data_IF_777231869651
#
_entry.id   IF_777231869651
#
_cell.length_a   1.000
_cell.length_b   1.000
_cell.length_c   1.000
_cell.angle_alpha   90.00
_cell.angle_beta   90.00
_cell.angle_gamma   90.00
#
_symmetry.space_group_name_H-M   'P 1'
#
loop_
_entity.id
_entity.type
_entity.pdbx_description
1 polymer ?
#
# COMPACT_ATOMS: atom_id res chain seq x y z
N UNK A 1 27.10 13.06 7.42
CA UNK A 1 25.66 12.03 7.42
C UNK A 1 24.85 11.40 6.27
N UNK A 2 24.60 10.23 6.40
CA UNK A 2 24.26 9.33 5.23
C UNK A 2 23.21 9.78 4.78
N UNK A 3 22.80 9.91 3.42
CA UNK A 3 21.79 10.42 2.52
C UNK A 3 20.49 9.36 2.72
N UNK A 4 19.14 9.96 3.14
CA UNK A 4 18.17 9.56 3.29
C UNK A 4 17.63 8.47 1.98
N UNK A 5 17.64 9.15 1.19
CA UNK A 5 17.07 9.09 -0.90
C UNK A 5 17.98 8.05 -1.10
N UNK A 6 19.35 7.80 -0.89
CA UNK A 6 20.47 6.73 -1.17
C UNK A 6 19.91 5.48 -0.19
N UNK A 7 19.73 5.81 1.27
CA UNK A 7 19.03 4.59 2.17
C UNK A 7 18.26 4.17 1.25
N UNK A 8 16.33 5.02 0.89
CA UNK A 8 15.20 4.27 0.52
C UNK A 8 15.62 3.79 -1.15
N UNK A 9 16.43 4.39 -2.16
CA UNK A 9 16.54 3.62 -3.37
C UNK A 9 17.48 2.59 -2.48
N UNK A 10 17.99 1.89 -1.64
CA UNK A 10 18.51 0.52 -1.54
C UNK A 10 17.75 -0.22 -1.27
N UNK A 11 16.91 0.31 -0.68
CA UNK A 11 15.55 -0.75 0.17
C UNK A 11 15.12 -0.98 -0.93
N UNK A 12 14.64 0.05 -2.06
CA UNK A 12 13.37 -0.44 -3.06
C UNK A 12 14.11 -0.96 -4.41
N UNK A 13 15.58 -1.28 -4.48
CA UNK A 13 15.99 -2.01 -5.41
C UNK A 13 16.70 -3.30 -4.90
N UNK A 14 16.43 -3.62 -3.51
CA UNK A 14 16.64 -4.73 -2.93
C UNK A 14 15.48 -6.27 -3.50
N UNK A 15 15.82 -7.00 -4.15
CA UNK A 15 15.11 -8.25 -4.87
C UNK A 15 14.78 -9.17 -3.80
N UNK A 16 15.26 -9.52 -3.18
CA UNK A 16 14.99 -11.18 -1.85
C UNK A 16 14.55 -10.56 -0.72
N UNK A 17 13.41 -10.89 -0.42
CA UNK A 17 12.50 -10.71 0.63
C UNK A 17 13.29 -10.31 2.09
N UNK A 18 13.55 -11.22 2.21
CA UNK A 18 14.42 -11.26 3.62
C UNK A 18 15.76 -10.29 3.75
N UNK A 19 16.22 -9.69 2.56
CA UNK A 19 17.22 -8.39 2.22
C UNK A 19 16.49 -7.19 2.47
N UNK A 20 15.52 -7.07 1.46
CA UNK A 20 14.35 -5.93 1.57
C UNK A 20 13.57 -5.51 3.32
N UNK A 21 13.38 -6.61 3.35
CA UNK A 21 13.19 -6.54 4.98
C UNK A 21 14.35 -5.93 6.12
N UNK A 22 15.14 -6.95 5.72
CA UNK A 22 16.63 -6.27 7.16
C UNK A 22 16.90 -4.82 6.56
N UNK A 23 16.74 -4.47 4.68
CA UNK A 23 17.41 -3.11 4.77
C UNK A 23 16.01 -1.86 5.31
N UNK A 24 14.79 -2.25 5.22
CA UNK A 24 13.87 -1.48 5.54
C UNK A 24 13.82 -1.85 6.86
N UNK A 25 13.83 -2.27 8.01
CA UNK A 25 14.16 -2.24 9.67
C UNK A 25 15.55 -1.45 9.85
N UNK A 26 16.90 -1.63 8.55
CA UNK A 26 17.67 -0.80 9.13
C UNK A 26 17.81 0.39 9.31
N UNK A 27 17.49 0.48 8.00
CA UNK A 27 16.99 2.49 7.42
C UNK A 27 16.15 2.88 8.33
N UNK A 28 15.04 2.38 8.47
CA UNK A 28 14.13 3.16 9.85
C UNK A 28 14.64 3.30 11.31
N UNK A 29 15.44 2.25 11.67
CA UNK A 29 16.03 2.35 12.86
C UNK A 29 17.20 3.58 12.73
N UNK A 30 18.19 3.79 11.48
CA UNK A 30 19.11 4.55 11.37
C UNK A 30 18.95 6.14 11.14
N UNK A 31 17.06 6.20 10.64
CA UNK A 31 16.49 7.11 10.52
C UNK A 31 15.66 8.10 12.12
N UNK A 32 15.67 6.94 12.61
CA UNK A 32 14.83 7.13 13.84
C UNK A 32 16.17 8.09 15.18
N UNK A 33 17.24 7.26 14.67
CA UNK A 33 18.21 7.96 15.45
C UNK A 33 18.99 8.93 15.22
N UNK A 34 18.46 9.63 13.73
CA UNK A 34 18.75 10.66 13.22
C UNK A 34 20.07 10.83 12.45
N UNK A 35 20.66 9.45 11.85
CA UNK A 35 21.71 9.11 11.45
C UNK A 35 21.72 9.54 9.14
N UNK A 36 20.18 9.52 9.45
CA UNK A 36 19.66 9.35 8.15
C UNK A 36 18.75 10.88 7.91
N UNK A 37 18.91 11.83 7.18
CA UNK A 37 18.15 13.00 6.54
C UNK A 37 18.00 13.23 5.12
N UNK A 38 16.66 13.30 4.83
CA UNK A 38 17.20 13.71 3.33
C UNK A 38 17.90 14.63 3.11
N UNK A 39 18.49 14.57 1.65
CA UNK A 39 19.65 16.25 1.70
C UNK A 39 18.81 16.96 0.45
N UNK A 40 18.99 17.88 0.37
CA UNK A 40 18.21 18.47 -0.60
C UNK A 40 19.45 19.17 -1.82
N UNK A 41 20.59 18.41 -1.41
CA UNK A 41 21.86 18.48 -2.53
C UNK A 41 21.69 17.39 -3.33
N UNK A 42 21.08 16.22 -2.58
CA UNK A 42 20.82 14.91 -3.42
C UNK A 42 20.48 14.84 -5.03
N UNK A 43 20.83 14.29 -5.71
CA UNK A 43 20.61 14.03 -7.36
C UNK A 43 18.90 13.67 -6.90
N UNK A 44 18.50 14.13 -8.40
CA UNK A 44 17.41 14.08 -8.77
C UNK A 44 17.13 12.87 -8.56
N UNK A 45 15.56 11.75 -8.69
CA UNK A 45 15.49 10.41 -9.21
C UNK A 45 15.63 10.29 -10.08
N UNK A 46 16.22 9.05 -10.40
CA UNK A 46 16.14 8.15 -11.60
C UNK A 46 14.32 8.45 -12.59
N UNK A 47 14.57 7.72 -13.41
CA UNK A 47 12.89 7.69 -13.57
C UNK A 47 12.25 6.24 -13.33
N UNK A 48 10.94 6.43 -13.06
CA UNK A 48 10.57 5.20 -12.79
C UNK A 48 10.56 3.74 -13.32
N UNK A 49 11.00 2.41 -12.45
CA UNK A 49 11.28 1.21 -12.96
C UNK A 49 10.57 0.26 -12.48
N UNK A 50 10.30 -0.75 -12.95
CA UNK A 50 9.96 -1.99 -11.88
C UNK A 50 11.28 -2.15 -10.27
N UNK A 51 10.21 -2.14 -8.93
CA UNK A 51 10.89 -2.05 -7.99
C UNK A 51 11.49 -3.43 -8.13
N UNK A 52 12.87 -3.49 -7.02
CA UNK A 52 13.42 -4.74 -6.43
C UNK A 52 12.22 -5.84 -6.43
N UNK A 53 12.18 -6.80 -7.12
CA UNK A 53 11.22 -7.95 -6.13
C UNK A 53 11.64 -9.58 -7.04
N UNK A 54 11.30 -10.68 -6.33
CA UNK A 54 12.30 -11.64 -6.39
C UNK A 54 11.14 -12.21 -7.70
N UNK A 55 12.38 -13.05 -7.85
CA UNK A 55 11.72 -13.73 -9.25
C UNK A 55 10.19 -14.57 -9.23
N UNK A 56 10.17 -14.69 -8.22
CA UNK A 56 8.11 -15.17 -8.12
C UNK A 56 7.56 -14.32 -7.01
N UNK A 57 6.60 -14.15 -6.98
CA UNK A 57 5.20 -14.74 -7.72
C UNK A 57 5.73 -13.99 -9.19
N UNK A 58 4.75 -15.25 -9.77
CA UNK A 58 4.83 -14.69 -11.14
C UNK A 58 3.50 -13.85 -11.22
N UNK A 59 3.92 -12.50 -11.99
CA UNK A 59 2.86 -11.23 -12.28
C UNK A 59 1.87 -11.32 -13.55
N UNK A 60 0.59 -11.60 -13.68
CA UNK A 60 -0.14 -11.94 -14.17
C UNK A 60 -1.86 -10.86 -14.22
N UNK A 61 -2.07 -9.89 -15.36
CA UNK A 61 -3.25 -9.46 -14.91
C UNK A 61 -3.74 -9.74 -14.11
N UNK A 62 -4.96 -8.78 -13.39
CA UNK A 62 -6.03 -8.96 -12.27
C UNK A 62 -7.03 -10.28 -13.01
N UNK A 63 -7.30 -10.29 -14.00
CA UNK A 63 -8.37 -10.58 -15.06
C UNK A 63 -7.77 -12.19 -14.88
N UNK A 64 -7.13 -12.71 -15.38
CA UNK A 64 -6.09 -13.78 -15.00
C UNK A 64 -6.08 -14.52 -13.92
N UNK A 65 -5.91 -13.99 -12.64
CA UNK A 65 -5.96 -14.67 -11.29
C UNK A 65 -7.00 -15.57 -10.64
N UNK A 66 -6.22 -16.88 -10.79
CA UNK A 66 -7.64 -17.84 -10.52
C UNK A 66 -8.77 -17.54 -9.05
N UNK A 67 -10.27 -17.73 -9.31
CA UNK A 67 -11.10 -17.45 -8.01
C UNK A 67 -11.00 -18.61 -7.19
N UNK A 68 -10.72 -18.14 -6.20
CA UNK A 68 -10.67 -19.82 -4.92
C UNK A 68 -11.19 -19.01 -3.68
N UNK A 69 -12.47 -19.90 -3.47
CA UNK A 69 -12.66 -19.83 -2.21
C UNK A 69 -12.23 -20.09 -1.32
N UNK A 70 -12.55 -19.45 0.16
CA UNK A 70 -11.65 -19.50 1.24
C UNK A 70 -12.37 -20.77 2.33
N UNK A 71 -13.15 -21.66 1.22
CA UNK A 71 -13.40 -23.17 2.32
C UNK A 71 -12.43 -24.06 1.83
N UNK A 72 -11.88 -24.15 1.08
CA UNK A 72 -10.37 -25.03 1.07
C UNK A 72 -9.22 -24.47 1.80
N UNK A 73 -8.17 -25.12 2.25
CA UNK A 73 -6.80 -24.99 2.98
C UNK A 73 -5.99 -24.26 1.52
N UNK A 74 -6.57 -24.45 0.11
CA UNK A 74 -5.71 -23.99 -0.79
C UNK A 74 -5.77 -22.38 -0.79
N UNK A 75 -7.43 -22.19 -0.99
CA UNK A 75 -7.87 -21.16 -1.46
C UNK A 75 -7.48 -19.73 0.24
N UNK A 76 -7.72 -20.21 1.74
CA UNK A 76 -6.81 -19.94 2.19
C UNK A 76 -5.54 -19.34 2.20
N UNK A 77 -4.61 -20.18 1.96
CA UNK A 77 -3.55 -19.97 1.78
C UNK A 77 -3.37 -19.10 0.53
N UNK A 78 -4.03 -19.41 -0.75
CA UNK A 78 -3.81 -18.02 -1.85
C UNK A 78 -4.41 -16.72 -1.54
N UNK A 79 -5.34 -16.60 -0.59
CA UNK A 79 -6.12 -15.23 0.08
C UNK A 79 -4.10 -14.97 1.10
N UNK A 80 -4.19 -15.48 1.83
CA UNK A 80 -2.67 -14.78 2.88
C UNK A 80 -1.30 -14.66 1.56
N UNK A 81 -1.15 -15.53 1.04
CA UNK A 81 -0.52 -14.91 -0.61
C UNK A 81 -0.68 -13.74 -1.00
N UNK A 82 -1.74 -13.45 -0.98
CA UNK A 82 -1.96 -11.96 -2.01
C UNK A 82 -2.09 -10.93 -1.20
N UNK A 83 -2.43 -11.21 0.13
CA UNK A 83 -2.17 -10.22 1.39
C UNK A 83 -0.60 -10.13 1.10
N UNK A 84 -0.05 -10.89 1.82
CA UNK A 84 1.41 -10.61 2.07
C UNK A 84 1.91 -10.28 0.08
N UNK A 85 1.71 -10.33 -0.98
CA UNK A 85 1.88 -9.89 -2.04
C UNK A 85 1.84 -7.90 -1.77
N UNK A 86 0.22 -7.56 -1.29
CA UNK A 86 0.00 -6.00 -1.13
C UNK A 86 1.30 -5.96 -0.01
N UNK A 87 1.66 -6.17 0.76
CA UNK A 87 2.15 -5.80 1.70
C UNK A 87 3.46 -5.08 1.49
N UNK A 88 4.43 -6.54 0.90
CA UNK A 88 5.43 -6.54 -0.07
C UNK A 88 5.45 -5.11 -1.15
N UNK A 89 4.66 -4.98 -2.00
CA UNK A 89 4.48 -3.63 -2.84
C UNK A 89 4.50 -2.49 -2.14
N UNK A 90 3.79 -2.63 -0.53
CA UNK A 90 3.72 -1.22 -0.21
C UNK A 90 4.59 -1.02 0.69
N UNK A 91 5.79 -1.92 1.47
CA UNK A 91 7.55 -1.59 1.38
C UNK A 91 7.47 -0.73 0.17
N UNK A 92 7.57 -1.41 -1.18
CA UNK A 92 8.23 -0.57 -2.47
C UNK A 92 7.60 0.94 -2.46
N UNK A 93 6.63 0.99 -2.33
CA UNK A 93 5.40 2.17 -2.70
C UNK A 93 5.99 3.30 -1.47
N UNK A 94 6.08 3.00 -0.17
CA UNK A 94 6.63 4.09 0.93
C UNK A 94 8.10 3.86 0.24
N UNK A 95 8.80 3.06 0.44
CA UNK A 95 10.64 3.76 -0.35
C UNK A 95 10.73 4.44 -1.55
N UNK A 96 9.64 4.34 -2.50
CA UNK A 96 9.50 4.82 -3.60
C UNK A 96 9.20 6.50 -3.29
N UNK A 97 8.20 6.29 -2.54
CA UNK A 97 7.75 8.04 -2.01
C UNK A 97 8.70 8.63 -1.25
N UNK A 98 9.75 8.34 -0.49
CA UNK A 98 10.79 8.90 0.12
C UNK A 98 11.91 8.90 -0.68
N UNK A 99 11.76 7.78 -1.70
CA UNK A 99 13.39 8.19 -2.86
C UNK A 99 12.43 8.87 -4.27
N UNK A 100 11.16 9.76 -4.25
CA UNK A 100 11.23 9.70 -5.43
C UNK A 100 11.17 11.98 -5.44
N UNK A 101 9.99 11.92 -4.33
CA UNK A 101 9.52 13.48 -3.93
C UNK A 101 10.46 13.71 -3.10
N UNK A 102 10.90 14.66 -3.67
CA UNK A 102 12.62 15.48 -2.76
C UNK A 102 11.75 16.85 -2.53
N UNK A 103 12.24 17.30 -1.18
CA UNK A 103 12.20 18.62 -0.82
C UNK A 103 10.73 18.85 0.34
N UNK A 104 10.29 17.41 0.02
CA UNK A 104 8.96 17.16 1.20
C UNK A 104 9.63 17.64 2.07
N UNK A 105 8.37 18.02 3.78
CA UNK A 105 8.93 18.41 4.94
C UNK A 105 9.70 16.98 5.46
N UNK A 106 9.89 17.17 6.82
CA UNK A 106 10.91 16.11 7.39
C UNK A 106 10.11 14.89 7.98
N UNK A 107 8.59 15.25 8.40
CA UNK A 107 7.64 14.62 8.72
C UNK A 107 6.90 13.45 7.34
N UNK A 108 7.02 14.07 5.94
CA UNK A 108 6.67 13.66 5.14
C UNK A 108 7.77 12.05 5.28
N UNK A 109 9.30 12.69 5.18
CA UNK A 109 9.84 11.04 4.80
C UNK A 109 9.75 10.13 6.01
N UNK A 110 9.61 10.59 7.68
CA UNK A 110 9.27 9.98 8.48
C UNK A 110 7.65 9.11 8.73
N UNK A 111 6.75 9.60 7.97
CA UNK A 111 5.74 8.81 7.83
C UNK A 111 5.74 7.79 6.27
N UNK A 112 6.24 8.30 5.76
CA UNK A 112 6.44 6.74 4.60
C UNK A 112 7.52 5.64 5.12
N UNK A 113 8.59 6.70 6.04
CA UNK A 113 9.86 4.90 6.40
C UNK A 113 9.06 4.57 7.17
N UNK A 114 8.10 5.53 8.30
CA UNK A 114 7.44 4.04 9.35
C UNK A 114 6.45 3.37 8.80
N UNK A 115 6.34 3.96 7.77
CA UNK A 115 4.52 3.21 6.98
C UNK A 115 5.46 1.60 6.16
N UNK A 116 7.01 2.03 5.57
CA UNK A 116 7.61 1.08 4.81
C UNK A 116 7.99 -0.02 6.24
N UNK A 117 8.53 0.43 7.21
CA UNK A 117 8.96 -0.69 8.80
C UNK A 117 7.70 -1.46 8.79
N UNK A 118 6.41 -1.11 9.01
CA UNK A 118 5.29 -1.83 9.25
C UNK A 118 4.78 -2.89 7.92
N UNK A 119 4.82 -2.27 7.04
CA UNK A 119 4.75 -3.41 6.03
C UNK A 119 5.45 -4.18 5.92
N UNK A 120 6.89 -3.95 5.96
CA UNK A 120 7.77 -5.26 6.24
C UNK A 120 7.72 -5.96 7.28
N UNK A 121 7.27 -5.86 8.26
CA UNK A 121 6.69 -5.89 9.60
C UNK A 121 5.44 -6.92 9.10
N UNK A 122 4.18 -6.57 8.57
CA UNK A 122 3.55 -7.39 8.58
C UNK A 122 3.50 -8.24 7.13
N UNK A 123 4.33 -8.33 5.96
CA UNK A 123 4.66 -8.90 5.07
C UNK A 123 5.46 -10.36 5.76
N UNK A 124 6.76 -10.05 6.77
CA UNK A 124 6.44 -11.03 7.72
C UNK A 124 5.61 -11.80 8.13
N UNK A 125 5.13 -11.51 8.97
CA UNK A 125 3.61 -11.95 9.61
C UNK A 125 3.04 -12.91 8.84
N UNK A 126 2.49 -12.58 7.52
CA UNK A 126 1.80 -13.27 6.44
C UNK A 126 2.76 -14.45 5.58
N UNK A 127 3.93 -14.26 5.93
CA UNK A 127 4.88 -15.36 5.04
C UNK A 127 5.10 -16.10 6.15
N UNK A 128 5.30 -16.01 7.10
CA UNK A 128 5.37 -16.91 8.73
C UNK A 128 3.99 -17.53 8.50
N UNK A 129 2.82 -17.04 8.37
CA UNK A 129 1.37 -18.07 8.60
C UNK A 129 1.16 -18.80 7.00
N UNK A 130 1.76 -18.10 5.85
CA UNK A 130 2.13 -19.28 4.78
C UNK A 130 2.80 -20.34 4.78
N UNK A 131 3.81 -20.07 5.34
CA UNK A 131 4.51 -21.06 5.79
C UNK A 131 3.61 -22.31 6.70
N UNK A 132 3.29 -21.83 7.33
CA UNK A 132 2.47 -22.48 8.47
C UNK A 132 0.97 -23.29 7.79
N UNK A 133 0.67 -22.96 6.65
CA UNK A 133 -0.15 -23.59 5.63
C UNK A 133 0.29 -24.74 4.57
N UNK A 134 1.60 -24.45 4.90
CA UNK A 134 2.47 -25.13 3.53
C UNK A 134 3.06 -24.75 3.00
N UNK A 135 2.94 -23.39 2.03
CA UNK A 135 3.18 -22.53 0.98
C UNK A 135 4.61 -21.75 1.49
N UNK A 136 4.92 -20.75 0.65
CA UNK A 136 6.32 -20.00 0.17
C UNK A 136 5.68 -18.44 -0.28
N UNK A 137 6.33 -17.62 -0.13
CA UNK A 137 5.56 -16.79 -0.76
C UNK A 137 6.25 -16.72 -2.09
N UNK A 138 5.61 -16.63 -3.52
CA UNK A 138 5.72 -16.49 -4.49
C UNK A 138 5.12 -17.88 -5.15
N UNK A 139 4.59 -19.14 -4.39
CA UNK A 139 3.96 -20.22 -4.35
C UNK A 139 2.29 -19.67 -5.50
N UNK A 140 1.87 -18.82 -5.36
CA UNK A 140 0.80 -18.09 -5.98
C UNK A 140 1.11 -17.06 -6.88
N UNK A 141 0.24 -17.33 -8.40
CA UNK A 141 0.07 -15.83 -9.16
C UNK A 141 -0.01 -14.63 -8.15
N UNK A 142 0.16 -13.67 -8.48
CA UNK A 142 0.25 -12.41 -8.03
C UNK A 142 0.21 -11.11 -9.56
N UNK A 143 -0.57 -9.89 -9.04
CA UNK A 143 -0.83 -8.76 -10.46
C UNK A 143 -0.33 -7.85 -10.00
N UNK A 144 0.23 -6.43 -10.65
CA UNK A 144 1.16 -5.32 -10.20
C UNK A 144 0.51 -4.30 -9.92
N UNK A 145 -1.15 -4.44 -9.73
CA UNK A 145 -1.98 -3.28 -9.86
C UNK A 145 -1.33 -1.49 -9.38
N UNK A 146 -0.67 -2.02 -7.67
CA UNK A 146 -0.43 -0.74 -6.94
C UNK A 146 1.21 -0.59 -7.68
N UNK A 147 2.08 -0.98 -8.00
CA UNK A 147 2.85 -0.54 -8.71
C UNK A 147 2.35 0.30 -10.53
N UNK A 148 2.09 -0.16 -10.98
CA UNK A 148 1.40 0.23 -12.08
C UNK A 148 0.90 1.57 -11.91
N UNK A 149 -0.32 1.50 -11.06
CA UNK A 149 -0.69 3.30 -10.65
C UNK A 149 0.88 3.99 -10.40
N UNK A 150 1.44 3.57 -9.05
CA UNK A 150 2.77 4.75 -8.78
C UNK A 150 3.27 4.97 -10.28
N UNK A 151 3.92 4.23 -11.03
CA UNK A 151 4.27 4.55 -12.41
C UNK A 151 3.32 5.31 -13.21
N UNK A 152 2.47 5.51 -13.20
CA UNK A 152 1.24 6.66 -14.11
C UNK A 152 1.62 7.64 -13.24
N UNK A 153 1.61 7.26 -11.90
CA UNK A 153 1.49 8.95 -10.97
C UNK A 153 2.88 9.51 -10.39
N UNK A 154 4.02 8.78 -10.80
CA UNK A 154 5.64 9.27 -10.81
C UNK A 154 5.70 10.29 -11.05
N UNK A 155 5.33 11.36 -11.90
CA UNK A 155 5.66 12.52 -12.31
C UNK A 155 5.09 13.75 -11.47
N UNK A 156 4.00 13.08 -10.26
CA UNK A 156 2.87 13.89 -10.02
C UNK A 156 2.86 13.21 -8.19
N UNK A 157 3.31 14.22 -7.07
CA UNK A 157 3.10 13.82 -5.62
C UNK A 157 1.70 14.03 -5.31
N UNK A 158 0.78 15.08 -5.68
CA UNK A 158 -0.58 15.01 -5.74
C UNK A 158 -1.70 14.18 -6.25
N UNK A 159 -1.03 13.31 -7.30
CA UNK A 159 -1.99 12.67 -8.03
C UNK A 159 -1.36 10.89 -7.00
N UNK A 160 -0.34 11.12 -7.26
CA UNK A 160 0.64 9.74 -6.05
C UNK A 160 -0.12 9.87 -4.53
N UNK A 161 0.10 10.72 -3.52
CA UNK A 161 -0.62 10.56 -2.68
C UNK A 161 -2.32 10.70 -2.88
N UNK A 162 -3.10 10.79 -3.79
CA UNK A 162 -4.64 11.19 -3.80
C UNK A 162 -4.57 9.27 -4.30
N UNK A 163 -4.10 8.55 -5.06
CA UNK A 163 -4.31 7.44 -5.65
C UNK A 163 -3.86 6.36 -5.32
N UNK A 164 -2.55 6.53 -4.87
CA UNK A 164 -1.82 4.87 -4.38
C UNK A 164 -2.90 4.63 -2.75
N UNK A 165 -2.42 5.66 -1.46
CA UNK A 165 -2.65 5.00 -0.40
C UNK A 165 -4.15 5.52 0.05
N UNK A 166 -4.86 6.91 -0.37
CA UNK A 166 -5.96 6.79 -0.59
C UNK A 166 -6.80 6.13 -1.21
N UNK A 167 -6.53 5.47 -2.25
CA UNK A 167 -7.63 4.82 -3.05
C UNK A 167 -7.23 2.97 -2.76
N UNK A 168 -5.98 3.03 -3.40
CA UNK A 168 -5.73 1.55 -3.64
C UNK A 168 -5.09 1.02 -2.20
N UNK A 169 -4.47 1.66 -1.75
CA UNK A 169 -4.41 0.99 0.20
C UNK A 169 -5.35 1.02 0.74
N UNK A 170 -5.90 2.27 0.75
CA UNK A 170 -7.45 2.35 1.54
C UNK A 170 -8.21 1.07 1.16
N UNK A 171 -8.34 0.24 0.52
CA UNK A 171 -9.02 -0.83 -0.06
C UNK A 171 -8.84 -2.23 1.05
N UNK A 172 -7.82 -1.79 1.71
CA UNK A 172 -7.55 -3.08 3.01
C UNK A 172 -8.63 -2.53 4.24
N UNK A 173 -9.08 -1.44 4.02
CA UNK A 173 -9.81 -0.76 5.58
C UNK A 173 -11.49 -1.37 4.67
N UNK A 174 -11.73 -1.38 3.86
CA UNK A 174 -13.05 -2.24 3.00
C UNK A 174 -13.55 -3.21 3.34
N UNK A 175 -12.31 -4.14 2.95
CA UNK A 175 -12.43 -5.46 2.30
C UNK A 175 -11.70 -6.34 3.70
N UNK A 176 -10.70 -5.65 4.25
CA UNK A 176 -10.33 -6.58 5.72
C UNK A 176 -11.89 -7.03 6.38
N UNK A 177 -12.30 -6.47 6.79
CA UNK A 177 -13.52 -6.49 8.14
C UNK A 177 -14.33 -8.17 7.38
N UNK A 178 -14.48 -7.99 6.28
CA UNK A 178 -15.58 -9.08 5.64
C UNK A 178 -14.65 -10.28 5.42
N UNK A 179 -13.13 -10.65 5.16
CA UNK A 179 -12.45 -11.18 5.29
C UNK A 179 -12.36 -11.89 6.59
N UNK A 180 -12.14 -11.37 7.52
CA UNK A 180 -12.02 -11.65 8.85
C UNK A 180 -12.99 -12.59 9.04
N UNK A 181 -14.27 -12.10 8.81
CA UNK A 181 -15.59 -12.43 9.23
C UNK A 181 -15.83 -13.65 8.81
N UNK A 182 -15.25 -13.79 7.35
CA UNK A 182 -15.45 -15.68 7.10
C UNK A 182 -14.42 -16.46 7.46
N UNK A 183 -13.28 -16.15 7.53
CA UNK A 183 -12.21 -16.56 8.01
C UNK A 183 -12.16 -17.11 9.49
N UNK A 184 -12.91 -16.72 10.55
CA UNK A 184 -13.66 -16.44 12.07
C UNK A 184 -14.69 -17.43 11.57
N UNK A 185 -15.55 -17.39 10.84
CA UNK A 185 -16.88 -18.34 10.53
C UNK A 185 -16.50 -19.88 10.18
N UNK A 186 -14.84 -20.24 9.47
CA UNK A 186 -13.88 -21.28 9.38
C UNK A 186 -13.00 -21.92 10.27
N UNK A 187 -13.40 -20.86 11.34
CA UNK A 187 -12.23 -21.34 12.51
C UNK A 187 -10.77 -20.85 12.14
N UNK A 188 -10.18 -20.18 11.12
CA UNK A 188 -8.85 -19.59 11.28
C UNK A 188 -8.54 -18.75 11.74
N UNK A 189 -8.57 -18.45 13.46
CA UNK A 189 -8.21 -17.90 14.21
C UNK A 189 -6.91 -17.63 14.19
N UNK A 190 -5.62 -18.22 13.49
CA UNK A 190 -4.49 -17.69 13.24
C UNK A 190 -4.48 -16.13 12.74
N UNK A 191 -4.97 -16.68 11.38
CA UNK A 191 -5.27 -16.12 10.06
C UNK A 191 -6.00 -14.60 10.58
N UNK A 192 -6.84 -14.90 11.38
CA UNK A 192 -7.41 -13.62 11.50
C UNK A 192 -6.97 -12.52 12.46
N UNK A 193 -6.40 -13.11 13.69
CA UNK A 193 -5.41 -12.32 14.51
C UNK A 193 -4.35 -11.50 13.52
N UNK A 194 -3.66 -12.17 12.61
CA UNK A 194 -2.87 -11.01 12.18
C UNK A 194 -3.39 -10.46 11.15
N UNK A 195 -4.50 -10.37 10.33
CA UNK A 195 -5.57 -9.08 9.92
C UNK A 195 -5.81 -8.51 10.82
N UNK A 196 -6.19 -9.00 11.94
CA UNK A 196 -6.62 -7.50 12.87
C UNK A 196 -5.67 -6.86 13.16
N UNK A 197 -4.24 -7.41 12.97
CA UNK A 197 -3.31 -6.44 13.70
C UNK A 197 -3.06 -5.14 11.98
N UNK A 198 -2.81 -5.94 11.05
CA UNK A 198 -2.89 -5.15 9.98
C UNK A 198 -3.90 -4.35 9.83
N UNK A 199 -4.94 -4.75 9.96
CA UNK A 199 -6.03 -3.48 9.85
C UNK A 199 -6.29 -2.83 10.49
N UNK A 200 -5.48 -2.39 12.08
CA UNK A 200 -5.63 -1.29 12.82
C UNK A 200 -4.82 -0.26 12.35
N UNK A 201 -2.86 -1.21 12.23
CA UNK A 201 -2.26 -0.14 11.51
C UNK A 201 -2.01 0.58 10.09
N UNK A 202 -2.98 0.11 9.42
CA UNK A 202 -3.53 0.94 8.11
C UNK A 202 -4.12 1.76 8.07
N UNK A 203 -4.85 2.00 8.77
CA UNK A 203 -5.51 3.81 9.07
C UNK A 203 -4.79 4.80 9.13
N UNK A 204 -3.72 4.27 10.07
CA UNK A 204 -2.34 5.54 10.17
C UNK A 204 -1.63 5.39 8.63
N UNK A 205 -1.35 4.67 7.78
CA UNK A 205 -1.21 4.55 6.55
C UNK A 205 -1.95 4.95 5.27
N UNK A 206 -3.37 5.15 5.28
CA UNK A 206 -4.33 5.65 5.03
C UNK A 206 -4.47 7.30 5.51
N UNK A 207 -3.96 7.66 6.25
CA UNK A 207 -4.36 9.00 6.92
C UNK A 207 -2.65 9.43 6.72
N UNK A 208 -1.91 9.29 6.50
CA UNK A 208 -0.56 9.50 5.76
C UNK A 208 -0.93 10.25 4.73
N UNK A 209 -1.48 9.41 3.47
CA UNK A 209 -1.72 9.55 2.23
C UNK A 209 -2.57 10.33 2.38
N UNK A 210 -4.08 10.72 3.45
CA UNK A 210 -5.07 11.46 3.62
C UNK A 210 -3.80 13.21 3.76
N UNK A 211 -3.13 13.35 4.44
CA UNK A 211 -2.23 14.44 5.20
C UNK A 211 -1.46 14.99 3.74
N UNK A 212 -0.51 14.33 3.16
CA UNK A 212 0.45 14.38 2.32
C UNK A 212 -0.18 15.02 0.81
N UNK A 213 -1.58 14.48 0.52
CA UNK A 213 -2.40 14.38 -0.36
C UNK A 213 -3.08 16.22 -0.12
N UNK A 214 -3.03 16.50 1.18
CA UNK A 214 -3.85 17.41 1.41
C UNK A 214 -2.62 18.50 1.49
N UNK A 215 -1.23 18.49 1.75
CA UNK A 215 -0.24 19.27 1.83
C UNK A 215 0.20 19.68 0.16
N UNK A 216 0.02 18.85 -0.42
CA UNK A 216 0.51 18.82 -1.87
C UNK A 216 -0.73 19.89 -2.40
N UNK A 217 -2.32 19.65 -1.99
CA UNK A 217 -3.18 20.74 -2.62
C UNK A 217 -3.28 21.98 -2.10
N UNK A 218 -2.92 22.01 -0.99
CA UNK A 218 -2.59 23.53 -0.44
C UNK A 218 -0.88 24.09 -0.80
N UNK A 219 -0.05 23.76 -0.87
CA UNK A 219 1.16 23.95 -1.63
C UNK A 219 1.04 24.52 -3.07
N UNK A 220 -0.17 23.54 -4.06
CA UNK A 220 -0.17 24.03 -5.39
C UNK A 220 -1.56 24.77 -5.12
N UNK A 221 -2.17 24.97 -4.30
CA UNK A 221 -3.25 25.85 -4.39
C UNK A 221 -5.10 25.12 -4.92
N UNK A 222 -4.81 23.85 -4.99
CA UNK A 222 -5.93 23.45 -5.20
C UNK A 222 -6.95 22.80 -4.79
N UNK A 223 -7.92 23.05 -4.68
CA UNK A 223 -9.41 22.75 -3.93
C UNK A 223 -9.03 21.18 -4.26
N UNK A 224 -9.24 20.49 -2.63
CA UNK A 224 -8.61 18.98 -2.38
C UNK A 224 -9.78 17.98 -2.79
N UNK A 225 -11.21 18.37 -3.07
CA UNK A 225 -11.85 17.45 -3.31
C UNK A 225 -12.41 17.17 -4.80
N UNK A 226 -12.18 18.52 -5.40
CA UNK A 226 -12.34 18.53 -6.87
C UNK A 226 -11.55 18.29 -7.80
N UNK A 227 -10.02 18.02 -7.30
CA UNK A 227 -8.63 17.86 -7.28
C UNK A 227 -9.14 16.42 -7.45
N UNK A 228 -9.19 15.50 -6.19
CA UNK A 228 -9.06 14.00 -6.21
C UNK A 228 -10.13 13.36 -7.19
N UNK A 229 -11.48 13.89 -7.59
CA UNK A 229 -12.54 13.27 -8.27
C UNK A 229 -12.58 13.11 -9.70
N UNK A 230 -11.08 14.79 -10.13
CA UNK A 230 -10.22 14.43 -11.29
C UNK A 230 -9.35 13.73 -11.47
N UNK A 231 -8.95 13.04 -10.41
CA UNK A 231 -7.69 12.35 -10.51
C UNK A 231 -8.47 10.88 -10.60
N UNK A 232 -9.17 10.83 -9.71
CA UNK A 232 -9.90 8.99 -10.13
C UNK A 232 -10.53 8.85 -11.26
N UNK A 233 -11.24 10.09 -12.21
CA UNK A 233 -11.61 9.75 -13.60
C UNK A 233 -10.34 9.75 -14.20
N UNK A 234 -9.73 10.93 -14.38
CA UNK A 234 -8.43 10.23 -15.47
C UNK A 234 -7.37 9.69 -15.16
N UNK A 235 -7.33 9.11 -13.97
CA UNK A 235 -6.13 7.70 -13.78
C UNK A 235 -7.15 6.63 -13.47
N UNK A 236 -7.87 6.12 -12.86
CA UNK A 236 -8.63 5.02 -12.81
C UNK A 236 -9.95 5.06 -14.03
N UNK A 237 -10.40 5.75 -14.26
CA UNK A 237 -11.86 5.69 -15.00
C UNK A 237 -12.87 5.57 -14.36
N UNK A 238 -13.78 4.88 -14.92
CA UNK A 238 -14.79 4.23 -14.55
C UNK A 238 -15.32 3.07 -13.31
N UNK A 239 -14.90 2.81 -12.30
CA UNK A 239 -15.15 1.79 -11.76
C UNK A 239 -14.56 1.77 -9.95
N UNK A 240 -14.83 2.59 -9.06
CA UNK A 240 -14.40 2.24 -7.57
C UNK A 240 -15.20 1.05 -7.32
N UNK A 241 -14.54 0.20 -6.41
CA UNK A 241 -15.49 -0.88 -6.16
C UNK A 241 -16.52 -0.27 -4.40
N UNK A 242 -17.63 -0.83 -4.52
CA UNK A 242 -17.60 -0.51 -2.52
C UNK A 242 -18.00 -2.05 -2.59
N UNK A 243 -19.03 -1.93 -0.95
CA UNK A 243 -18.92 -0.91 0.10
C UNK A 243 -17.78 -0.24 0.48
N UNK A 244 -18.01 1.15 1.23
CA UNK A 244 -16.44 1.62 1.65
C UNK A 244 -16.45 1.50 3.08
N UNK A 245 -15.70 1.36 3.83
CA UNK A 245 -15.72 1.40 5.33
C UNK A 245 -15.78 2.55 5.89
N UNK A 246 -16.69 3.48 5.79
CA UNK A 246 -16.93 4.67 6.25
C UNK A 246 -16.54 5.52 7.58
N UNK A 247 -16.28 4.32 8.59
CA UNK A 247 -15.69 5.07 9.79
C UNK A 247 -14.15 4.63 9.89
N UNK A 248 -14.02 4.09 9.20
CA UNK A 248 -11.99 3.77 9.23
C UNK A 248 -11.65 5.12 8.13
N UNK A 249 -12.12 5.28 6.85
CA UNK A 249 -11.93 6.39 6.07
C UNK A 249 -11.83 7.81 6.79
N UNK A 250 -13.07 8.14 7.54
CA UNK A 250 -13.24 9.08 8.08
C UNK A 250 -12.46 9.58 9.28
N UNK A 251 -11.55 8.21 10.29
CA UNK A 251 -10.38 8.79 10.76
C UNK A 251 -9.04 8.62 10.09
N UNK A 252 -9.33 7.99 8.66
CA UNK A 252 -8.13 8.23 8.01
C UNK A 252 -7.95 9.35 7.28
N UNK A 253 -8.95 10.31 7.79
CA UNK A 253 -8.92 11.74 7.21
C UNK A 253 -9.71 12.16 6.34
N UNK A 254 -10.27 11.44 5.35
CA UNK A 254 -11.87 12.09 4.44
C UNK A 254 -13.02 12.49 5.05
N UNK A 255 -13.58 12.93 4.65
CA UNK A 255 -14.79 14.16 4.54
C UNK A 255 -15.69 13.36 4.41
N UNK A 256 -17.25 13.57 4.97
CA UNK A 256 -18.18 12.99 4.35
C UNK A 256 -18.79 13.38 3.28
N UNK A 257 -18.24 14.35 2.43
CA UNK A 257 -18.76 15.08 1.36
C UNK A 257 -17.76 13.96 0.49
N UNK A 258 -16.81 13.84 0.61
CA UNK A 258 -15.89 12.84 -0.38
C UNK A 258 -16.17 11.42 -0.39
N UNK A 259 -16.68 11.13 0.75
CA UNK A 259 -17.56 9.45 0.70
C UNK A 259 -18.89 9.09 0.44
N UNK A 260 -19.59 10.46 0.41
CA UNK A 260 -21.05 10.43 -0.45
C UNK A 260 -20.60 10.43 -2.03
N UNK A 261 -19.75 11.22 -2.19
CA UNK A 261 -19.63 11.14 -3.68
C UNK A 261 -18.67 9.89 -4.07
N UNK A 262 -17.96 9.52 -3.65
CA UNK A 262 -17.29 8.42 -3.63
C UNK A 262 -18.48 6.89 -3.70
N UNK A 263 -19.61 6.73 -3.24
CA UNK A 263 -20.46 6.05 -2.95
C UNK A 263 -20.99 6.41 -4.13
N UNK A 264 -21.55 7.39 -4.53
CA UNK A 264 -21.98 7.19 -6.08
C UNK A 264 -21.53 7.14 -7.13
N UNK A 265 -20.23 6.88 -7.14
CA UNK A 265 -19.41 6.79 -7.90
C UNK A 265 -18.64 4.58 -7.90
N UNK A 266 -19.85 4.08 -7.65
CA UNK A 266 -20.01 2.44 -7.22
C UNK A 266 -20.99 2.27 -7.85
N UNK A 267 -20.90 1.55 -9.05
CA UNK A 267 -21.83 1.02 -9.82
C UNK A 267 -22.77 0.39 -9.00
N UNK A 268 -24.12 0.58 -9.02
CA UNK A 268 -25.13 -0.45 -8.57
C UNK A 268 -24.71 -1.76 -8.65
N UNK A 269 -25.03 -2.71 -7.62
CA UNK A 269 -24.42 -4.28 -7.82
C UNK A 269 -25.67 -4.93 -8.68
N UNK A 270 -24.67 -5.99 -9.86
CA UNK A 270 -25.49 -6.39 -10.49
C UNK A 270 -26.39 -7.44 -10.09
N UNK A 271 -27.81 -7.44 -10.51
CA UNK A 271 -28.69 -7.96 -9.78
C UNK A 271 -28.16 -9.53 -10.30
N UNK A 272 -27.88 -10.32 -9.40
CA UNK A 272 -27.70 -11.38 -9.41
C UNK A 272 -29.10 -12.57 -9.57
#
# INVERSE_FOLDING_TARGET
MTDLHTAAKACLDASAPDEKLRLTHATWQAFERGELRADAAAPPPVPIGPPGRPAKPRLVSARQLPQRGLGSAEGRAALVHAVAHIEFNAINLAWDAVYRFRGMPADYYRDWASCAHDEARHFALLSDRLAELGHAYGDFDAHDGLWEMAAKTAGSDTARMALVPRVLEARGLDVTPGMIERLRGLGDERTVAILEVILREEVAHVAAGTRWYRHCCERDGLDPIETFFTLLRDCMGVGLRGPFNRPARLQAGFVEAELDRLAALVPPAAAR
#
